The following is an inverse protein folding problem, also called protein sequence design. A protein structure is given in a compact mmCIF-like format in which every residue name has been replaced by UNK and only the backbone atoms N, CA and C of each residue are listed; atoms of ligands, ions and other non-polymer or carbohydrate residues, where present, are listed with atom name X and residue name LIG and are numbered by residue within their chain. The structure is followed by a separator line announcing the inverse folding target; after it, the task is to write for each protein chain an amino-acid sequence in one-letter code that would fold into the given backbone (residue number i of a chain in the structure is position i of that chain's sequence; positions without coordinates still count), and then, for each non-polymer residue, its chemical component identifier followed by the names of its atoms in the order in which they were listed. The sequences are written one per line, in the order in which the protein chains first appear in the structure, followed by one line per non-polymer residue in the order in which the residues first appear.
data_IF_466486387961
#
_entry.id   IF_466486387961
#
_cell.length_a   1.000
_cell.length_b   1.000
_cell.length_c   1.000
_cell.angle_alpha   90.00
_cell.angle_beta   90.00
_cell.angle_gamma   90.00
#
_symmetry.space_group_name_H-M   'P 1'
#
loop_
_entity.id
_entity.type
_entity.pdbx_description
1 polymer ?
#
# COMPACT_ATOMS: atom_id res chain seq x y z
N UNK A 1 17.20 31.60 9.65
CA UNK A 1 16.07 31.22 9.47
C UNK A 1 15.20 30.95 8.61
N UNK A 2 15.50 30.95 7.83
CA UNK A 2 14.38 30.32 6.46
C UNK A 2 14.61 28.47 6.14
N UNK A 3 16.26 28.48 6.01
CA UNK A 3 16.40 27.15 6.08
C UNK A 3 15.58 26.31 7.24
N UNK A 4 15.22 26.56 8.83
CA UNK A 4 14.90 26.14 9.89
C UNK A 4 13.65 25.94 9.66
N UNK A 5 12.58 26.91 8.67
CA UNK A 5 11.38 27.01 8.97
C UNK A 5 11.32 25.97 7.68
N UNK A 6 11.76 26.09 6.27
CA UNK A 6 11.88 24.59 5.11
C UNK A 6 11.92 23.46 5.57
N UNK A 7 13.05 22.69 7.02
CA UNK A 7 13.01 21.77 7.40
C UNK A 7 11.50 21.55 8.20
N UNK A 8 11.34 22.51 9.20
CA UNK A 8 10.12 21.80 9.58
C UNK A 8 8.70 21.87 8.78
N UNK A 9 8.70 22.61 7.63
CA UNK A 9 7.78 22.37 6.43
C UNK A 9 8.07 20.70 5.98
N UNK A 10 9.09 19.95 5.77
CA UNK A 10 9.20 18.75 5.34
C UNK A 10 9.06 17.92 6.50
N UNK A 11 9.39 18.07 7.78
CA UNK A 11 9.51 17.23 8.86
C UNK A 11 7.85 17.32 8.62
N UNK A 12 6.88 17.85 8.69
CA UNK A 12 5.83 17.78 8.79
C UNK A 12 5.04 17.22 7.70
N UNK A 13 5.22 17.84 6.44
CA UNK A 13 4.86 17.10 5.25
C UNK A 13 4.90 15.96 4.85
N UNK A 14 6.08 15.39 5.10
CA UNK A 14 6.46 14.08 4.68
C UNK A 14 6.14 13.02 5.56
N UNK A 15 5.33 12.98 6.80
CA UNK A 15 5.00 12.29 7.39
C UNK A 15 3.21 12.25 6.88
N UNK A 16 2.72 13.44 6.86
CA UNK A 16 1.23 13.92 6.04
C UNK A 16 1.21 13.18 5.34
N UNK A 17 2.11 12.80 4.16
CA UNK A 17 1.45 12.61 2.61
C UNK A 17 1.97 11.32 3.10
N UNK A 18 2.68 10.81 3.67
CA UNK A 18 2.76 9.11 4.30
C UNK A 18 0.98 9.01 4.81
N UNK A 19 0.69 9.32 5.59
CA UNK A 19 -0.90 8.99 6.31
C UNK A 19 -1.72 8.82 5.48
N UNK A 20 -1.85 10.28 4.30
CA UNK A 20 -2.56 10.27 3.30
C UNK A 20 -2.49 8.83 2.61
N UNK A 21 -1.44 8.71 1.83
CA UNK A 21 -1.16 7.46 1.06
C UNK A 21 -1.45 6.10 2.12
N UNK A 22 -1.17 6.07 2.91
CA UNK A 22 -2.29 4.61 3.78
C UNK A 22 -3.10 4.79 3.90
N UNK A 23 -3.89 6.00 4.35
CA UNK A 23 -5.38 6.09 4.51
C UNK A 23 -6.13 5.68 2.93
N UNK A 24 -5.53 5.90 2.20
CA UNK A 24 -6.29 5.90 0.30
C UNK A 24 -5.83 4.60 0.47
N UNK A 25 -4.52 3.86 0.48
CA UNK A 25 -4.42 2.44 0.34
C UNK A 25 -4.97 1.60 1.04
N UNK A 26 -5.32 1.94 2.18
CA UNK A 26 -5.94 0.75 3.40
C UNK A 26 -7.36 1.29 3.14
N UNK A 27 -7.88 2.36 2.40
CA UNK A 27 -9.50 3.01 2.48
C UNK A 27 -9.97 2.04 1.10
N UNK A 28 -9.29 1.94 0.08
CA UNK A 28 -9.42 1.24 -0.99
C UNK A 28 -9.46 -0.12 -1.43
N UNK A 29 -8.48 -0.85 -0.12
CA UNK A 29 -8.60 -2.34 -0.03
C UNK A 29 -10.07 -2.57 0.82
N UNK A 30 -10.31 -1.80 1.93
CA UNK A 30 -11.28 -1.92 2.52
C UNK A 30 -12.53 -1.70 2.27
N UNK A 31 -12.55 -0.82 1.16
CA UNK A 31 -13.76 -0.53 0.44
C UNK A 31 -13.81 -1.77 -0.31
N UNK A 32 -12.95 -2.39 -1.09
CA UNK A 32 -13.00 -3.61 -1.93
C UNK A 32 -13.19 -4.68 -1.22
N UNK A 33 -13.35 -5.13 -0.26
CA UNK A 33 -13.57 -6.18 0.63
C UNK A 33 -15.36 -5.80 0.88
N UNK A 34 -15.42 -4.81 0.89
CA UNK A 34 -17.01 -4.42 2.01
C UNK A 34 -17.41 -4.52 0.48
N UNK A 35 -17.48 -3.89 -0.54
CA UNK A 35 -17.97 -4.51 -1.99
C UNK A 35 -17.95 -5.98 -2.26
N UNK A 36 -16.76 -6.54 -2.50
CA UNK A 36 -17.18 -8.44 -2.28
C UNK A 36 -17.90 -9.01 -1.32
N UNK A 37 -18.51 -8.18 0.13
CA UNK A 37 -18.75 -9.42 0.57
C UNK A 37 -20.72 -8.98 0.17
N UNK A 38 -20.69 -7.55 0.04
CA UNK A 38 -22.11 -7.27 -0.01
C UNK A 38 -22.69 -7.66 -1.64
N UNK A 39 -21.53 -7.41 -2.97
CA UNK A 39 -22.47 -7.85 -3.89
C UNK A 39 -22.26 -9.09 -4.82
N UNK A 40 -21.10 -9.85 -4.07
CA UNK A 40 -20.97 -11.39 -4.42
C UNK A 40 -21.52 -12.56 -3.72
N UNK A 41 -21.93 -13.64 -4.79
CA UNK A 41 -22.39 -14.88 -3.77
C UNK A 41 -21.46 -15.25 -2.97
N UNK A 42 -20.58 -15.44 -2.93
CA UNK A 42 -19.27 -15.49 -2.10
C UNK A 42 -18.78 -14.95 -0.79
N UNK A 43 -19.67 -13.65 -0.18
CA UNK A 43 -19.76 -13.04 0.87
C UNK A 43 -18.59 -13.02 1.64
N UNK A 44 -18.70 -13.91 2.56
CA UNK A 44 -17.33 -14.27 3.69
C UNK A 44 -16.20 -15.15 2.94
N UNK A 45 -16.02 -15.60 2.44
CA UNK A 45 -14.86 -17.08 1.26
C UNK A 45 -14.52 -15.83 0.43
N UNK A 46 -15.35 -14.59 -0.27
CA UNK A 46 -14.71 -13.42 -0.91
C UNK A 46 -13.44 -12.94 -0.14
N UNK A 47 -13.86 -12.45 0.75
CA UNK A 47 -13.19 -11.43 1.99
C UNK A 47 -11.71 -12.48 1.96
N UNK A 48 -11.93 -13.62 2.60
CA UNK A 48 -11.28 -14.94 2.92
C UNK A 48 -9.73 -15.14 1.83
N UNK A 49 -10.29 -15.39 0.70
CA UNK A 49 -9.82 -15.57 -0.75
C UNK A 49 -8.58 -14.21 -0.95
N UNK A 50 -9.15 -13.34 -0.61
CA UNK A 50 -8.63 -12.20 -1.30
C UNK A 50 -7.78 -11.55 -0.53
N UNK A 51 -8.01 -11.46 1.03
CA UNK A 51 -6.85 -11.75 1.86
C UNK A 51 -5.85 -12.85 2.19
N UNK A 52 -5.94 -14.38 1.69
CA UNK A 52 -5.48 -15.14 1.85
C UNK A 52 -4.09 -14.72 0.37
N UNK A 53 -4.88 -14.54 -0.92
CA UNK A 53 -3.78 -13.74 -1.85
C UNK A 53 -3.05 -12.27 -1.82
N UNK A 54 -3.52 -11.60 -1.06
CA UNK A 54 -2.74 -10.08 -0.54
C UNK A 54 -1.38 -11.07 0.09
N UNK A 55 -2.09 -11.80 1.61
CA UNK A 55 -0.63 -12.21 1.96
C UNK A 55 0.50 -12.52 1.40
N UNK A 56 0.10 -13.02 0.42
CA UNK A 56 1.11 -13.85 -0.58
C UNK A 56 1.63 -13.24 -1.90
N UNK A 57 0.66 -12.65 -2.59
CA UNK A 57 0.79 -11.62 -3.62
C UNK A 57 1.81 -10.36 -3.05
N UNK A 58 1.64 -9.56 -1.89
CA UNK A 58 2.36 -8.77 -1.51
C UNK A 58 3.78 -8.59 -1.66
N UNK A 59 4.39 -9.50 -0.33
CA UNK A 59 5.79 -9.93 -0.44
C UNK A 59 6.28 -10.36 -1.08
N UNK A 60 5.75 -11.47 -2.47
CA UNK A 60 6.36 -11.84 -3.75
C UNK A 60 6.49 -10.51 -4.64
N UNK A 61 5.38 -9.81 -4.87
CA UNK A 61 5.39 -8.51 -5.51
C UNK A 61 6.95 -7.75 -5.24
N UNK A 62 7.32 -7.61 -4.02
CA UNK A 62 8.45 -6.93 -3.66
C UNK A 62 9.46 -7.34 -4.00
N UNK A 63 9.48 -9.12 -3.79
CA UNK A 63 10.56 -9.43 -3.72
C UNK A 63 10.90 -9.30 -5.08
N UNK A 64 9.98 -9.87 -6.47
CA UNK A 64 10.35 -9.39 -8.14
C UNK A 64 10.56 -8.09 -8.14
N UNK A 65 10.28 -7.25 -7.82
CA UNK A 65 10.92 -5.78 -7.70
C UNK A 65 12.09 -5.62 -7.48
N UNK A 66 12.14 -6.16 -6.04
CA UNK A 66 13.84 -5.72 -6.00
C UNK A 66 14.82 -6.27 -7.12
N UNK A 67 14.69 -7.77 -6.68
CA UNK A 67 15.28 -8.70 -7.66
C UNK A 67 15.63 -7.95 -9.32
N UNK A 68 14.45 -6.92 -9.56
CA UNK A 68 14.51 -6.58 -10.89
C UNK A 68 15.28 -4.94 -10.78
N UNK A 69 15.00 -4.47 -10.02
CA UNK A 69 16.16 -3.29 -9.51
C UNK A 69 17.41 -3.56 -9.41
N UNK A 70 17.70 -4.91 -8.09
CA UNK A 70 19.35 -5.03 -8.30
C UNK A 70 19.98 -6.05 -9.83
N UNK A 71 19.21 -6.38 -10.51
CA UNK A 71 19.92 -6.67 -11.55
C UNK A 71 20.25 -5.52 -12.79
N UNK A 72 19.39 -3.97 -12.38
CA UNK A 72 19.68 -3.46 -13.46
C UNK A 72 21.10 -2.74 -12.84
N UNK A 73 20.86 -2.35 -11.28
CA UNK A 73 22.19 -1.99 -10.93
C UNK A 73 23.27 -2.24 -10.91
N UNK A 74 23.39 -3.72 -11.48
CA UNK A 74 24.96 -4.57 -11.55
C UNK A 74 25.02 -4.61 -13.05
N UNK A 75 24.47 -3.31 -14.00
CA UNK A 75 25.11 -3.66 -15.55
C UNK A 75 25.26 -2.63 -15.74
#
# INVERSE_FOLDING_TARGET
MEMVFDQIKMAILIPLISVICVAIIGGLIGFIFILLYKTTGLHEWGAVILGMALVVLVPAAAFLLQNYFEKQTAT
#
